data_IF_471917172296
#
_entry.id   IF_471917172296
#
_cell.length_a   1.000
_cell.length_b   1.000
_cell.length_c   1.000
_cell.angle_alpha   90.00
_cell.angle_beta   90.00
_cell.angle_gamma   90.00
#
_symmetry.space_group_name_H-M   'P 1'
#
loop_
_entity.id
_entity.type
_entity.pdbx_description
1 polymer ?
#
# COMPACT_ATOMS: atom_id res chain seq x y z
N UNK A 1 -4.68 -25.83 16.38
CA UNK A 1 -3.48 -25.23 15.49
C UNK A 1 -4.34 -24.50 14.53
N UNK A 2 -3.45 -23.11 14.60
CA UNK A 2 -3.65 -21.53 14.61
C UNK A 2 -4.68 -21.22 15.80
N UNK A 3 -3.74 -20.11 16.91
CA UNK A 3 -3.78 -19.58 17.69
C UNK A 3 -4.40 -18.41 17.15
N UNK A 4 -5.32 -17.48 18.38
CA UNK A 4 -5.97 -16.49 17.98
C UNK A 4 -4.92 -15.40 17.53
N UNK A 5 -3.42 -15.84 18.04
CA UNK A 5 -2.59 -14.00 17.53
C UNK A 5 -2.02 -14.12 16.15
N UNK A 6 -2.34 -14.91 15.21
CA UNK A 6 -1.55 -14.97 13.58
C UNK A 6 -2.12 -13.79 12.82
N UNK A 7 -2.37 -12.95 13.16
CA UNK A 7 -2.91 -11.89 12.12
C UNK A 7 -3.55 -10.95 12.93
N UNK A 8 -2.77 -9.18 13.21
CA UNK A 8 -2.86 -8.04 13.57
C UNK A 8 -4.28 -7.64 12.88
N UNK A 9 -5.30 -7.10 13.27
CA UNK A 9 -6.27 -6.19 12.45
C UNK A 9 -5.97 -4.91 12.32
N UNK A 10 -5.31 -4.10 11.56
CA UNK A 10 -5.21 -2.55 11.59
C UNK A 10 -6.92 -1.98 11.19
N UNK A 11 -7.42 -1.12 12.40
CA UNK A 11 -8.18 -0.23 12.21
C UNK A 11 -8.37 0.51 10.93
N UNK A 12 -8.45 0.40 9.85
CA UNK A 12 -8.50 0.98 8.61
C UNK A 12 -9.85 2.10 8.90
N UNK A 13 -9.12 3.58 9.06
CA UNK A 13 -10.23 4.47 8.98
C UNK A 13 -10.26 4.79 6.87
N UNK A 14 -10.36 3.99 6.19
CA UNK A 14 -10.50 4.16 5.08
C UNK A 14 -11.81 4.26 4.62
N UNK A 15 -11.59 5.21 3.52
CA UNK A 15 -13.52 5.17 2.96
C UNK A 15 -13.96 3.75 2.54
N UNK A 16 -13.13 3.05 1.93
CA UNK A 16 -13.65 1.54 1.30
C UNK A 16 -14.15 0.96 2.28
N UNK A 17 -14.57 0.89 3.97
CA UNK A 17 -14.58 -0.12 4.54
C UNK A 17 -14.03 -1.09 4.77
N UNK A 18 -12.74 -1.50 4.42
CA UNK A 18 -12.06 -2.64 3.69
C UNK A 18 -11.12 -3.02 5.05
N UNK A 19 -11.42 -4.40 5.48
CA UNK A 19 -10.56 -4.73 6.75
C UNK A 19 -8.79 -4.83 6.48
N UNK A 20 -7.86 -4.39 6.84
CA UNK A 20 -6.86 -4.60 6.61
C UNK A 20 -6.13 -5.60 7.78
N UNK A 21 -5.40 -7.00 7.40
CA UNK A 21 -4.25 -7.60 8.40
C UNK A 21 -3.03 -7.59 8.32
N UNK A 22 -2.31 -7.59 9.52
CA UNK A 22 -0.74 -7.27 9.39
C UNK A 22 -0.55 -9.07 9.39
N UNK A 23 0.46 -9.69 8.71
CA UNK A 23 0.92 -10.81 9.45
C UNK A 23 1.73 -10.53 10.75
N UNK A 24 2.42 -12.02 11.69
CA UNK A 24 3.02 -11.49 13.17
C UNK A 24 4.19 -10.78 12.66
N UNK A 25 5.00 -11.42 11.64
CA UNK A 25 6.55 -11.06 11.92
C UNK A 25 6.82 -9.67 10.38
N UNK A 26 5.21 -9.17 10.54
CA UNK A 26 5.60 -7.93 9.18
C UNK A 26 5.58 -7.77 8.13
N UNK A 27 5.86 -9.07 7.27
CA UNK A 27 6.47 -9.21 6.04
C UNK A 27 5.10 -8.70 4.81
N UNK A 28 3.86 -9.71 5.03
CA UNK A 28 2.44 -9.68 4.53
C UNK A 28 1.20 -8.73 5.44
N UNK A 29 0.33 -7.88 4.41
CA UNK A 29 -0.56 -7.44 4.48
C UNK A 29 -1.68 -8.21 3.75
N UNK A 30 -2.73 -8.62 4.68
CA UNK A 30 -3.96 -8.89 3.61
C UNK A 30 -5.12 -8.04 4.08
N UNK A 31 -5.39 -7.59 2.68
CA UNK A 31 -6.86 -6.91 2.40
C UNK A 31 -7.65 -7.51 2.02
N UNK A 32 -9.26 -6.81 2.85
CA UNK A 32 -10.46 -7.58 2.40
C UNK A 32 -10.92 -6.65 0.95
N UNK A 33 -11.30 -7.49 0.21
CA UNK A 33 -11.85 -6.72 -1.00
C UNK A 33 -13.27 -6.99 -1.70
N UNK A 34 -13.63 -6.39 -2.75
CA UNK A 34 -14.83 -6.50 -3.34
C UNK A 34 -14.66 -7.69 -4.60
N UNK A 35 -15.97 -8.08 -4.97
CA UNK A 35 -15.51 -8.94 -5.95
C UNK A 35 -15.25 -8.03 -7.10
N UNK A 36 -15.84 -6.71 -7.50
CA UNK A 36 -15.29 -6.24 -8.48
C UNK A 36 -13.93 -5.70 -8.47
N UNK A 37 -13.16 -5.31 -7.20
CA UNK A 37 -11.38 -5.00 -7.08
C UNK A 37 -11.04 -6.71 -7.32
N UNK A 38 -11.77 -7.58 -7.47
CA UNK A 38 -11.20 -8.86 -7.63
C UNK A 38 -11.24 -9.40 -9.29
N UNK A 39 -12.30 -8.71 -9.92
CA UNK A 39 -12.14 -8.70 -11.37
C UNK A 39 -11.08 -7.97 -12.17
N UNK A 40 -10.99 -6.49 -11.62
CA UNK A 40 -10.06 -5.67 -11.70
C UNK A 40 -8.67 -6.39 -11.50
N UNK A 41 -8.49 -6.75 -10.76
CA UNK A 41 -7.24 -7.20 -10.64
C UNK A 41 -6.91 -8.57 -11.39
N UNK A 42 -7.74 -9.60 -11.70
CA UNK A 42 -7.47 -10.97 -12.70
C UNK A 42 -7.27 -10.16 -13.95
N UNK A 43 -7.98 -9.08 -14.54
CA UNK A 43 -8.00 -8.54 -15.37
C UNK A 43 -6.45 -8.04 -15.81
N UNK A 44 -6.13 -7.19 -14.76
CA UNK A 44 -4.60 -6.50 -15.05
C UNK A 44 -3.50 -7.94 -14.99
N UNK A 45 -3.75 -8.73 -14.13
CA UNK A 45 -2.61 -9.47 -13.68
C UNK A 45 -1.89 -9.85 -15.03
N UNK A 46 -2.30 -9.98 -16.16
CA UNK A 46 -0.97 -10.51 -17.08
C UNK A 46 -0.19 -9.24 -17.57
N UNK A 47 -1.07 -8.26 -17.78
CA UNK A 47 -0.05 -6.55 -18.18
C UNK A 47 0.71 -7.02 -16.75
N UNK A 48 -0.08 -7.06 -15.46
CA UNK A 48 0.87 -6.63 -14.40
C UNK A 48 2.46 -7.21 -14.06
N UNK A 49 1.97 -8.68 -14.36
CA UNK A 49 3.25 -9.90 -14.65
C UNK A 49 4.40 -9.00 -15.88
N UNK A 50 4.35 -8.70 -16.76
CA UNK A 50 4.86 -7.99 -17.67
C UNK A 50 5.77 -7.44 -17.44
N UNK A 51 5.13 -6.09 -16.79
CA UNK A 51 5.61 -4.88 -16.31
C UNK A 51 6.36 -5.23 -15.13
N UNK A 52 6.08 -5.96 -14.43
CA UNK A 52 7.06 -6.07 -12.87
C UNK A 52 8.19 -7.15 -13.47
N UNK A 53 7.92 -7.91 -14.54
CA UNK A 53 9.26 -8.77 -15.17
C UNK A 53 10.29 -7.72 -15.72
N UNK A 54 9.45 -6.70 -16.19
CA UNK A 54 10.26 -5.74 -17.44
C UNK A 54 11.05 -5.04 -16.53
N UNK A 55 10.44 -5.02 -15.11
CA UNK A 55 10.84 -3.12 -14.63
C UNK A 55 11.20 -4.00 -13.00
N UNK A 56 12.56 -4.43 -13.28
CA UNK A 56 12.72 -4.87 -11.64
C UNK A 56 12.69 -4.16 -10.82
N UNK A 57 12.40 -2.94 -10.84
CA UNK A 57 12.39 -1.83 -9.93
C UNK A 57 10.89 -0.91 -9.68
N UNK A 58 9.90 -1.66 -9.82
CA UNK A 58 8.80 -1.43 -10.07
C UNK A 58 8.43 -1.24 -8.29
N UNK A 59 7.54 0.02 -8.64
CA UNK A 59 7.03 0.23 -7.00
C UNK A 59 5.98 0.07 -6.80
N UNK A 60 5.19 -0.64 -7.97
CA UNK A 60 4.07 -1.42 -7.57
C UNK A 60 3.78 -2.18 -6.59
N UNK A 61 2.65 -2.66 -5.63
CA UNK A 61 2.90 -3.45 -5.11
C UNK A 61 3.09 -5.09 -5.08
N UNK A 62 3.52 -5.68 -4.50
CA UNK A 62 3.34 -7.26 -4.82
C UNK A 62 2.23 -8.20 -4.53
N UNK A 63 1.98 -8.46 -5.28
CA UNK A 63 0.56 -9.42 -5.15
C UNK A 63 0.98 -10.91 -4.93
N UNK A 64 1.19 -11.59 -3.72
CA UNK A 64 1.40 -12.68 -3.23
C UNK A 64 0.21 -14.07 -3.66
N UNK A 65 -1.29 -13.15 -3.32
CA UNK A 65 -2.13 -14.11 -3.69
C UNK A 65 -3.43 -13.28 -3.85
N UNK A 66 -4.59 -13.65 -4.84
CA UNK A 66 -5.93 -13.83 -4.50
C UNK A 66 -6.64 -14.67 -3.82
N UNK A 67 -7.84 -14.45 -3.03
CA UNK A 67 -8.19 -16.12 -2.05
C UNK A 67 -9.73 -15.80 -1.83
N UNK A 68 -10.72 -16.55 -1.83
CA UNK A 68 -12.03 -16.36 -1.50
C UNK A 68 -12.30 -17.78 -0.61
N UNK A 69 -12.70 -16.93 0.85
CA UNK A 69 -13.12 -18.10 1.95
C UNK A 69 -14.80 -18.17 1.89
N UNK A 70 -15.55 -19.13 2.06
CA UNK A 70 -16.90 -19.32 2.32
C UNK A 70 -17.35 -20.09 3.92
N UNK A 71 -17.21 -19.60 4.58
CA UNK A 71 -17.79 -20.22 5.66
C UNK A 71 -19.20 -21.34 5.77
N UNK A 72 -19.19 -22.42 6.21
CA UNK A 72 -20.59 -22.90 6.62
C UNK A 72 -21.41 -21.51 7.20
N UNK A 73 -22.33 -21.29 6.40
CA UNK A 73 -23.26 -20.20 7.28
C UNK A 73 -22.49 -18.86 7.41
N UNK A 74 -21.76 -18.46 6.72
CA UNK A 74 -21.52 -17.35 6.88
C UNK A 74 -21.10 -16.53 5.55
N UNK A 75 -20.67 -15.13 4.97
CA UNK A 75 -20.92 -14.45 4.18
C UNK A 75 -19.50 -15.19 3.24
N UNK A 76 -19.19 -14.48 1.75
CA UNK A 76 -18.24 -14.64 1.19
C UNK A 76 -17.37 -13.81 1.66
N UNK A 77 -15.91 -13.82 1.60
CA UNK A 77 -15.22 -13.00 1.69
C UNK A 77 -14.05 -13.50 1.01
N UNK A 78 -13.32 -12.11 0.20
CA UNK A 78 -12.48 -12.00 -0.90
C UNK A 78 -11.35 -11.49 -0.22
N UNK A 79 -10.43 -11.96 0.15
CA UNK A 79 -8.91 -10.80 0.24
C UNK A 79 -7.92 -11.04 -0.69
N UNK A 80 -6.39 -10.56 -0.40
CA UNK A 80 -5.79 -10.07 -1.68
C UNK A 80 -4.48 -10.17 -0.32
N UNK A 81 -3.43 -10.90 -0.25
CA UNK A 81 -1.72 -11.33 0.40
C UNK A 81 -1.06 -10.28 -0.49
N UNK A 82 -0.93 -9.58 -0.21
CA UNK A 82 0.37 -8.41 -0.41
C UNK A 82 2.07 -8.50 -0.10
N UNK A 83 2.52 -7.64 -0.33
CA UNK A 83 3.53 -7.26 0.59
C UNK A 83 3.55 -6.10 1.53
N UNK A 84 3.96 -6.10 2.66
CA UNK A 84 4.17 -4.64 3.60
C UNK A 84 5.11 -4.25 3.28
N UNK A 85 4.76 -2.66 2.60
CA UNK A 85 6.26 -1.51 2.04
C UNK A 85 7.07 -1.61 3.26
N UNK A 86 6.15 -1.53 4.32
CA UNK A 86 6.77 -0.69 6.08
C UNK A 86 7.37 -1.98 6.50
N UNK A 87 7.56 -2.99 5.87
CA UNK A 87 8.14 -3.98 6.12
C UNK A 87 9.98 -4.00 6.38
N UNK A 88 10.98 -3.37 7.04
CA UNK A 88 12.02 -2.73 6.96
C UNK A 88 13.16 -2.96 7.99
N UNK A 89 14.55 -2.83 8.01
CA UNK A 89 15.27 -3.27 9.17
C UNK A 89 15.27 -1.80 9.79
N UNK A 90 14.88 -0.90 9.20
CA UNK A 90 14.94 0.33 10.25
C UNK A 90 13.64 0.85 10.78
N UNK A 91 13.79 1.47 11.51
CA UNK A 91 12.48 1.77 12.56
C UNK A 91 11.62 2.91 11.62
N UNK A 92 10.92 2.86 11.31
CA UNK A 92 9.87 3.90 10.33
C UNK A 92 9.46 4.72 11.15
N UNK A 93 9.63 6.13 11.47
CA UNK A 93 9.00 7.36 12.34
C UNK A 93 8.56 8.36 12.01
N UNK A 94 7.95 8.41 10.21
CA UNK A 94 7.04 8.90 9.44
C UNK A 94 6.37 8.43 8.82
N UNK A 95 5.61 8.42 8.48
CA UNK A 95 4.75 7.38 7.40
C UNK A 95 4.06 8.46 6.72
N UNK A 96 3.68 8.55 4.93
CA UNK A 96 2.86 9.40 4.72
C UNK A 96 2.19 8.38 3.15
N UNK A 97 0.70 8.69 2.97
CA UNK A 97 0.01 7.97 1.36
C UNK A 97 0.29 9.96 1.02
N UNK A 98 0.37 9.59 -0.01
CA UNK A 98 0.65 10.99 -0.89
C UNK A 98 -0.56 10.63 -2.29
N UNK A 99 -1.36 11.30 -2.79
CA UNK A 99 -1.52 11.41 -4.23
C UNK A 99 -1.69 12.47 -4.95
N UNK A 100 -1.04 13.51 -4.71
CA UNK A 100 -1.02 14.65 -5.82
C UNK A 100 -2.55 15.33 -5.27
N UNK A 101 -3.25 15.06 -4.71
CA UNK A 101 -4.69 15.42 -4.40
C UNK A 101 -4.62 16.23 -3.13
N UNK A 102 -5.84 17.57 -2.74
CA UNK A 102 -5.84 18.25 -1.47
C UNK A 102 -7.33 17.98 -1.53
N UNK A 103 -7.91 17.36 -1.67
CA UNK A 103 -9.67 17.24 -0.95
C UNK A 103 -9.70 16.20 -0.58
N UNK A 104 -9.67 16.19 1.37
CA UNK A 104 -9.93 14.79 2.23
C UNK A 104 -8.19 14.60 2.18
N UNK A 105 -6.99 15.53 2.33
CA UNK A 105 -5.81 15.18 1.82
C UNK A 105 -4.93 15.93 3.19
N UNK A 106 -5.65 16.13 4.42
CA UNK A 106 -5.40 16.20 5.80
C UNK A 106 -5.63 15.06 6.64
N UNK A 107 -4.50 14.80 8.17
CA UNK A 107 -4.69 13.81 9.19
C UNK A 107 -5.78 14.89 9.78
N UNK A 108 -6.83 13.89 10.63
CA UNK A 108 -7.36 14.72 11.11
C UNK A 108 -7.20 14.20 12.59
N UNK A 109 -6.07 13.32 13.20
CA UNK A 109 -5.47 13.31 14.65
C UNK A 109 -5.01 14.28 14.96
N UNK A 110 -4.67 15.24 16.29
CA UNK A 110 -4.30 16.41 16.71
C UNK A 110 -2.39 16.34 16.54
N UNK A 111 -1.88 17.16 16.39
CA UNK A 111 -0.48 17.14 16.81
C UNK A 111 -0.09 15.92 17.80
N UNK A 112 -0.37 16.80 18.96
CA UNK A 112 -0.09 15.97 20.33
C UNK A 112 -0.06 14.02 20.12
N UNK A 113 -1.34 13.77 19.48
CA UNK A 113 -1.52 11.96 19.35
C UNK A 113 -1.07 11.64 18.05
N UNK A 114 -0.27 12.38 17.11
CA UNK A 114 0.68 11.93 15.98
C UNK A 114 1.75 10.73 16.55
N UNK A 115 2.03 9.79 16.29
CA UNK A 115 2.84 8.64 16.48
C UNK A 115 3.52 7.91 15.45
N UNK A 116 4.72 7.34 15.22
CA UNK A 116 5.01 6.44 14.28
C UNK A 116 4.32 5.25 13.20
N UNK A 117 2.86 5.21 14.15
CA UNK A 117 2.12 4.20 13.10
C UNK A 117 0.67 5.17 12.21
N UNK A 118 1.08 6.25 12.74
CA UNK A 118 -0.10 7.31 12.14
C UNK A 118 0.57 7.79 10.88
N UNK A 119 -0.41 7.62 9.84
CA UNK A 119 -0.14 7.70 8.25
C UNK A 119 -0.63 8.95 7.87
N UNK A 120 -0.04 10.08 8.32
CA UNK A 120 0.45 11.53 7.31
C UNK A 120 -0.34 11.34 5.73
N UNK A 121 -0.70 12.22 5.26
CA UNK A 121 -1.29 12.85 4.00
C UNK A 121 -0.24 14.18 3.44
N UNK A 122 -0.98 14.29 2.08
CA UNK A 122 -0.48 15.77 1.18
C UNK A 122 -0.06 16.55 1.97
N UNK A 123 -1.25 17.03 2.32
CA UNK A 123 -1.37 18.51 2.94
C UNK A 123 -0.74 18.58 4.88
N UNK A 124 -0.17 17.34 5.17
CA UNK A 124 0.71 16.99 6.53
C UNK A 124 2.50 16.98 6.12
N UNK A 125 2.42 16.66 4.53
CA UNK A 125 3.80 16.57 4.40
C UNK A 125 4.62 17.88 4.10
N UNK A 126 5.44 18.28 5.15
CA UNK A 126 6.36 19.25 5.62
C UNK A 126 8.03 18.96 5.16
N UNK A 127 8.36 17.94 4.51
CA UNK A 127 9.59 17.41 4.43
C UNK A 127 9.56 18.42 2.73
N UNK A 128 11.30 18.11 2.61
CA UNK A 128 11.46 18.11 0.92
C UNK A 128 12.67 17.60 1.16
N UNK A 129 12.91 16.31 0.15
CA UNK A 129 13.39 14.99 0.25
C UNK A 129 14.84 15.37 -1.00
N UNK A 130 15.78 15.54 -0.55
CA UNK A 130 17.08 15.80 -1.39
C UNK A 130 17.70 14.49 -1.57
N UNK A 131 17.98 13.91 -3.35
CA UNK A 131 18.10 12.48 -3.71
C UNK A 131 19.45 13.09 -4.68
N UNK A 132 20.33 12.36 -4.39
CA UNK A 132 21.86 12.38 -5.47
C UNK A 132 20.81 12.57 -6.76
N UNK A 133 21.60 13.33 -7.81
CA UNK A 133 20.83 13.57 -9.39
C UNK A 133 20.40 11.79 -10.00
N UNK A 134 21.61 10.69 -10.02
CA UNK A 134 21.46 9.82 -10.81
C UNK A 134 19.68 9.12 -10.13
N UNK A 135 19.78 8.86 -8.77
CA UNK A 135 18.41 8.37 -7.99
C UNK A 135 17.33 8.76 -8.11
N UNK A 136 17.84 10.45 -8.23
CA UNK A 136 16.48 10.96 -8.58
C UNK A 136 15.42 10.80 -9.72
N UNK A 137 16.67 10.45 -10.52
CA UNK A 137 16.11 10.70 -11.95
C UNK A 137 15.68 9.00 -12.51
N UNK A 138 16.11 8.08 -12.05
CA UNK A 138 15.85 6.30 -11.46
C UNK A 138 14.56 5.99 -11.26
N UNK A 139 14.55 7.03 -10.33
CA UNK A 139 13.23 6.78 -9.34
C UNK A 139 11.98 8.03 -10.33
N UNK A 140 12.12 8.98 -10.44
CA UNK A 140 10.79 9.76 -11.34
C UNK A 140 10.92 8.66 -12.44
N UNK A 141 11.58 8.02 -13.22
CA UNK A 141 11.66 6.88 -14.77
C UNK A 141 10.71 6.26 -14.68
N UNK A 142 10.95 5.35 -13.44
CA UNK A 142 10.43 4.55 -12.58
C UNK A 142 8.78 4.71 -12.26
N UNK A 143 8.84 5.75 -11.75
CA UNK A 143 7.30 6.35 -11.18
C UNK A 143 6.26 6.60 -12.90
N UNK A 144 6.87 6.80 -13.34
CA UNK A 144 6.54 7.39 -14.49
C UNK A 144 6.10 5.79 -15.86
N UNK A 145 7.18 5.05 -15.74
CA UNK A 145 6.41 3.86 -16.11
C UNK A 145 5.22 2.94 -15.25
N UNK A 146 5.34 2.80 -13.88
CA UNK A 146 4.39 2.48 -13.15
C UNK A 146 3.20 3.06 -13.10
N UNK A 147 2.87 4.59 -13.38
CA UNK A 147 2.03 5.32 -13.62
C UNK A 147 1.31 5.51 -15.17
N UNK A 148 2.72 4.93 -16.17
CA UNK A 148 1.95 4.62 -17.63
C UNK A 148 1.15 3.31 -17.28
N UNK A 149 2.03 2.55 -17.04
CA UNK A 149 0.85 1.20 -17.10
C UNK A 149 -0.33 1.06 -16.11
N UNK A 150 -0.51 1.87 -15.06
CA UNK A 150 -1.69 1.65 -14.42
C UNK A 150 -2.74 2.59 -14.94
N UNK A 151 -2.47 3.69 -15.81
CA UNK A 151 -3.36 4.22 -16.54
C UNK A 151 -3.67 3.55 -17.51
N UNK A 152 -3.04 2.84 -18.69
CA UNK A 152 -3.37 2.08 -18.79
C UNK A 152 -4.53 0.76 -19.03
N UNK A 153 -4.35 0.38 -17.37
CA UNK A 153 -4.85 -0.70 -17.17
C UNK A 153 -6.21 -0.03 -16.82
N UNK A 154 -6.54 1.38 -16.81
CA UNK A 154 -7.36 2.09 -16.08
C UNK A 154 -7.47 2.30 -14.53
N UNK A 155 -6.64 1.90 -14.04
CA UNK A 155 -6.46 2.13 -12.74
C UNK A 155 -6.19 3.24 -11.68
N UNK A 156 -6.90 3.81 -11.01
CA UNK A 156 -6.82 5.42 -10.70
C UNK A 156 -6.85 4.90 -8.61
N UNK A 157 -7.06 6.01 -7.97
CA UNK A 157 -7.25 6.43 -6.54
C UNK A 157 -5.78 5.40 -6.22
N UNK A 158 -4.70 5.39 -6.36
CA UNK A 158 -3.55 4.97 -6.08
C UNK A 158 -2.90 5.62 -5.32
N UNK A 159 -2.31 5.56 -4.20
CA UNK A 159 -1.21 6.23 -3.36
C UNK A 159 0.51 5.83 -3.61
N UNK A 160 1.06 6.60 -3.55
CA UNK A 160 2.53 6.66 -3.18
C UNK A 160 2.74 6.66 -1.46
N UNK A 161 3.03 5.26 -1.17
CA UNK A 161 3.07 5.35 0.56
C UNK A 161 4.46 5.78 0.58
N UNK A 162 5.15 6.08 1.69
CA UNK A 162 6.73 6.80 1.94
C UNK A 162 6.81 6.10 3.68
N UNK A 163 7.85 6.09 3.74
CA UNK A 163 8.68 5.65 4.76
C UNK A 163 9.28 6.13 5.38
N UNK A 164 10.11 7.12 6.27
CA UNK A 164 11.03 8.03 6.58
C UNK A 164 11.66 7.45 7.63
N UNK A 165 12.53 6.93 7.84
CA UNK A 165 13.63 6.59 8.70
C UNK A 165 14.90 8.19 9.00
N UNK A 166 14.71 8.35 10.30
CA UNK A 166 16.09 9.78 10.73
C UNK A 166 17.67 8.47 11.03
N UNK A 167 18.47 8.59 10.33
CA UNK A 167 20.27 8.12 11.08
C UNK A 167 20.20 9.36 12.00
N UNK A 168 20.21 8.54 13.44
CA UNK A 168 20.97 9.56 14.38
C UNK A 168 22.39 10.02 14.06
#
# INVERSE_FOLDING_TARGET
ICGNNALRELSSPGKSGSFFYLTQDDRFMIKTVKKAEVKVLLRMLPGFYQHVCQYENSLLTRFYGVHCVKPAGGPKTRFIVMGNMFCSEYPIHRRFDLKGSRHGRTTQKPEAEIDETTTLKDLDLNYVFRLQRSWYQELIKQIERDCEFLEAERIMDYSLLVGIHFRN
#
